data_IF_560903600403
#
_entry.id   IF_560903600403
#
_cell.length_a   1.000
_cell.length_b   1.000
_cell.length_c   1.000
_cell.angle_alpha   90.00
_cell.angle_beta   90.00
_cell.angle_gamma   90.00
#
_symmetry.space_group_name_H-M   'P 1'
#
loop_
_entity.id
_entity.type
_entity.pdbx_description
1 polymer ?
#
# COMPACT_ATOMS: atom_id res chain seq x y z
N UNK A 1 -66.23 -0.83 10.22
CA UNK A 1 -65.73 -1.91 9.08
C UNK A 1 -65.05 -1.21 8.11
N UNK A 2 -63.89 -1.19 7.92
CA UNK A 2 -62.80 -2.08 7.16
C UNK A 2 -63.47 -2.30 5.65
N UNK A 3 -62.81 -1.95 4.60
CA UNK A 3 -61.58 -1.54 4.63
C UNK A 3 -60.94 -0.39 3.12
N UNK A 4 -60.38 0.26 2.65
CA UNK A 4 -59.85 0.65 1.73
C UNK A 4 -58.51 -0.49 1.19
N UNK A 5 -58.93 -0.56 -0.19
CA UNK A 5 -57.70 -1.76 -0.57
C UNK A 5 -57.66 -0.88 -2.09
N UNK A 6 -56.39 -0.12 -2.21
CA UNK A 6 -55.80 0.67 -3.53
C UNK A 6 -54.74 -0.28 -3.79
N UNK A 7 -54.88 -0.76 -4.81
CA UNK A 7 -53.70 -1.61 -5.52
C UNK A 7 -52.84 -0.81 -6.13
N UNK A 8 -51.60 -0.62 -5.23
CA UNK A 8 -50.32 -0.12 -5.97
C UNK A 8 -49.53 -0.91 -5.77
N UNK A 9 -49.06 -1.41 -7.04
CA UNK A 9 -48.54 -2.61 -7.57
C UNK A 9 -46.69 -1.89 -7.51
N UNK A 10 -45.70 -1.24 -6.68
CA UNK A 10 -45.08 -1.04 -6.67
C UNK A 10 -43.78 -2.14 -6.36
N UNK A 11 -43.77 -3.13 -7.62
CA UNK A 11 -42.69 -3.84 -8.08
C UNK A 11 -42.15 -2.91 -8.46
N UNK A 12 -40.81 -2.58 -7.20
CA UNK A 12 -39.72 -2.10 -7.39
C UNK A 12 -38.77 -3.49 -7.62
N UNK A 13 -38.88 -4.26 -8.55
CA UNK A 13 -37.13 -4.78 -9.11
C UNK A 13 -36.07 -4.50 -7.86
N UNK A 14 -36.21 -4.83 -7.09
CA UNK A 14 -34.82 -4.66 -6.07
C UNK A 14 -33.98 -5.96 -7.18
N UNK A 15 -33.08 -4.99 -7.88
CA UNK A 15 -32.03 -6.24 -8.88
C UNK A 15 -30.84 -5.67 -7.28
N UNK A 16 -31.09 -6.92 -6.75
CA UNK A 16 -29.66 -7.65 -5.83
C UNK A 16 -28.46 -7.39 -6.91
N UNK A 17 -27.60 -6.23 -6.82
CA UNK A 17 -26.18 -6.29 -7.29
C UNK A 17 -25.42 -7.32 -6.22
N UNK A 18 -25.25 -8.26 -7.15
CA UNK A 18 -24.16 -9.18 -6.30
C UNK A 18 -23.32 -8.35 -5.96
N UNK A 19 -22.79 -7.68 -4.84
CA UNK A 19 -22.06 -7.01 -4.38
C UNK A 19 -21.21 -7.92 -3.69
N UNK A 20 -19.82 -8.25 -4.40
CA UNK A 20 -19.51 -8.86 -3.84
C UNK A 20 -18.34 -8.71 -2.53
N UNK A 21 -18.81 -8.92 -1.44
CA UNK A 21 -18.12 -8.49 -0.37
C UNK A 21 -16.60 -8.21 -0.37
N UNK A 22 -16.04 -7.01 -0.74
CA UNK A 22 -14.75 -6.52 -0.70
C UNK A 22 -14.13 -6.47 0.70
N UNK A 23 -13.14 -7.40 0.70
CA UNK A 23 -12.37 -7.73 2.27
C UNK A 23 -11.38 -6.53 2.62
N UNK A 24 -11.27 -5.83 2.82
CA UNK A 24 -10.56 -4.86 3.50
C UNK A 24 -9.19 -5.58 3.75
N UNK A 25 -8.17 -5.95 3.74
CA UNK A 25 -7.29 -6.54 4.33
C UNK A 25 -6.11 -5.57 5.68
N UNK A 26 -6.22 -5.99 6.43
CA UNK A 26 -5.99 -5.55 7.99
C UNK A 26 -4.24 -5.61 7.88
N UNK A 27 -3.53 -5.23 7.14
CA UNK A 27 -2.03 -5.36 6.80
C UNK A 27 -1.66 -3.76 7.24
N UNK A 28 -0.64 -3.84 8.57
CA UNK A 28 0.25 -2.70 9.06
C UNK A 28 1.62 -2.61 8.26
N UNK A 29 1.92 -1.69 7.83
CA UNK A 29 3.34 -1.64 7.15
C UNK A 29 4.32 -0.27 7.52
N UNK A 30 5.41 -0.47 7.82
CA UNK A 30 6.49 0.06 8.64
C UNK A 30 7.08 0.47 7.57
N UNK A 31 7.95 1.18 7.14
CA UNK A 31 9.05 1.65 6.04
C UNK A 31 10.15 2.09 7.22
N UNK A 32 11.52 1.36 7.07
CA UNK A 32 12.79 2.03 8.07
C UNK A 32 14.07 1.43 7.02
N UNK A 33 14.99 2.88 7.51
CA UNK A 33 16.25 2.55 6.92
C UNK A 33 17.10 1.34 7.90
N UNK A 34 17.56 0.56 7.55
CA UNK A 34 18.76 -0.59 8.05
C UNK A 34 20.00 -0.26 7.89
N UNK A 35 20.13 0.27 6.97
CA UNK A 35 21.14 0.97 6.58
C UNK A 35 21.52 2.34 5.79
N UNK A 36 21.81 3.12 5.98
CA UNK A 36 22.22 4.69 5.67
C UNK A 36 21.30 5.13 4.37
N UNK A 37 20.88 3.78 3.35
CA UNK A 37 20.68 3.69 1.99
C UNK A 37 19.31 2.18 1.73
N UNK A 38 18.89 1.83 2.62
CA UNK A 38 18.56 1.07 2.03
C UNK A 38 17.14 0.49 3.08
N UNK A 39 16.32 0.52 2.20
CA UNK A 39 14.99 0.72 2.34
C UNK A 39 14.07 -0.70 2.74
N UNK A 40 14.01 -1.35 3.84
CA UNK A 40 13.00 -2.13 4.40
C UNK A 40 11.57 -1.65 4.70
N UNK A 41 10.96 -2.66 4.47
CA UNK A 41 9.32 -2.53 4.33
C UNK A 41 9.15 -3.90 5.09
N UNK A 42 8.41 -3.61 6.29
CA UNK A 42 7.88 -4.67 7.35
C UNK A 42 6.47 -4.73 7.61
N UNK A 43 6.04 -5.59 6.91
CA UNK A 43 4.44 -6.02 7.15
C UNK A 43 3.95 -6.97 7.92
N UNK A 44 3.03 -6.15 8.57
CA UNK A 44 2.23 -7.48 9.52
C UNK A 44 1.06 -7.52 9.98
N UNK A 45 0.40 -9.03 9.51
CA UNK A 45 -0.77 -9.35 9.51
C UNK A 45 -1.87 -9.27 10.98
N UNK A 46 -3.13 -8.68 11.18
CA UNK A 46 -4.12 -8.13 12.10
C UNK A 46 -4.86 -8.99 11.18
N UNK A 47 -5.46 -9.64 9.99
CA UNK A 47 -6.92 -10.39 9.80
C UNK A 47 -6.36 -11.80 10.42
N UNK A 48 -7.62 -12.27 10.67
CA UNK A 48 -7.78 -13.47 11.21
C UNK A 48 -7.01 -15.10 10.16
N UNK A 49 -6.77 -14.42 8.83
CA UNK A 49 -6.51 -15.57 7.84
C UNK A 49 -5.01 -15.02 6.92
N UNK A 50 -4.29 -16.28 6.67
CA UNK A 50 -3.00 -15.56 5.94
C UNK A 50 -3.31 -14.92 4.31
N UNK A 51 -2.60 -13.78 4.32
CA UNK A 51 -2.61 -13.10 3.30
C UNK A 51 -0.93 -13.45 1.76
N UNK A 52 -1.45 -12.64 0.85
CA UNK A 52 -0.18 -13.00 -0.10
C UNK A 52 0.01 -10.99 -0.42
N UNK A 53 1.68 -11.15 0.19
CA UNK A 53 2.26 -10.14 0.17
C UNK A 53 3.30 -10.16 -1.26
N UNK A 54 2.95 -9.65 -2.17
CA UNK A 54 3.95 -9.34 -3.65
C UNK A 54 5.26 -8.71 -3.25
N UNK A 55 6.16 -9.14 -3.89
CA UNK A 55 7.39 -8.42 -3.51
C UNK A 55 7.73 -6.86 -3.72
N UNK A 56 7.57 -6.08 -2.89
CA UNK A 56 7.75 -4.44 -3.16
C UNK A 56 8.73 -3.94 -4.28
N UNK A 57 8.14 -3.07 -5.26
CA UNK A 57 8.68 -2.45 -6.51
C UNK A 57 7.94 -1.68 -6.93
N UNK A 58 8.71 -0.86 -7.98
CA UNK A 58 8.06 0.44 -8.28
C UNK A 58 6.38 0.44 -9.46
N UNK A 59 6.15 -1.12 -9.41
CA UNK A 59 5.14 -1.12 -9.95
C UNK A 59 3.58 -1.07 -8.98
N UNK A 60 4.18 -2.29 -7.87
CA UNK A 60 3.22 -1.71 -6.67
C UNK A 60 3.75 -1.18 -5.35
N UNK A 61 4.49 -0.40 -5.43
CA UNK A 61 5.20 0.85 -4.34
C UNK A 61 5.61 2.17 -4.52
N UNK A 62 4.81 3.13 -4.08
CA UNK A 62 6.13 3.85 -4.17
C UNK A 62 6.38 4.44 -2.51
N UNK A 63 7.95 5.18 -2.40
CA UNK A 63 8.23 5.44 -1.47
C UNK A 63 8.32 7.63 -1.60
N UNK A 64 7.94 8.06 -0.61
CA UNK A 64 7.64 9.53 -0.90
C UNK A 64 8.48 9.82 0.09
N UNK A 65 9.00 11.02 0.23
CA UNK A 65 10.14 11.86 1.04
C UNK A 65 9.23 13.21 0.94
N UNK A 66 9.33 13.60 1.90
CA UNK A 66 9.45 15.16 2.65
C UNK A 66 9.82 15.70 3.73
N UNK A 67 10.34 17.11 2.98
CA UNK A 67 11.19 18.19 4.18
C UNK A 67 9.74 19.19 4.25
N UNK A 68 9.98 19.77 5.97
CA UNK A 68 9.16 20.54 6.07
C UNK A 68 7.76 20.30 5.77
N UNK A 69 7.40 19.29 5.27
CA UNK A 69 6.27 19.30 5.21
C UNK A 69 5.69 19.21 3.90
N UNK A 70 6.95 19.18 2.96
CA UNK A 70 6.62 19.18 1.38
C UNK A 70 6.96 17.99 0.57
N UNK A 71 6.69 17.26 -0.56
CA UNK A 71 6.97 16.43 -1.09
C UNK A 71 8.03 16.66 -1.92
N UNK A 72 9.05 16.26 -2.17
CA UNK A 72 10.52 16.14 -2.56
C UNK A 72 9.73 15.31 -4.21
N UNK A 73 10.15 16.68 -4.86
CA UNK A 73 10.43 15.98 -6.52
C UNK A 73 11.00 14.95 -6.68
N UNK A 74 10.82 13.74 -7.57
CA UNK A 74 11.65 12.58 -7.62
C UNK A 74 12.29 13.12 -9.30
N UNK A 75 13.72 12.65 -9.63
CA UNK A 75 14.09 12.86 -10.20
C UNK A 75 14.30 11.94 -11.67
N UNK A 76 13.53 10.88 -11.76
CA UNK A 76 14.12 9.71 -12.36
C UNK A 76 12.22 9.50 -12.54
N UNK A 77 12.00 9.42 -13.82
CA UNK A 77 10.56 8.58 -14.23
C UNK A 77 11.00 6.90 -14.56
N UNK A 78 10.45 6.13 -13.60
CA UNK A 78 10.74 4.63 -13.74
C UNK A 78 9.48 3.92 -14.60
N UNK A 79 10.27 3.43 -15.78
CA UNK A 79 8.54 2.36 -16.64
C UNK A 79 8.72 1.20 -15.40
N UNK A 80 7.14 1.32 -15.05
CA UNK A 80 6.83 0.02 -13.86
C UNK A 80 6.72 -1.30 -14.92
N UNK A 81 7.40 -2.36 -14.31
CA UNK A 81 7.38 -3.71 -14.94
C UNK A 81 6.21 -4.51 -13.92
N UNK A 82 4.43 -5.26 -14.16
CA UNK A 82 4.14 -5.32 -13.06
C UNK A 82 5.15 -7.01 -13.23
N UNK A 83 5.93 -7.80 -13.94
CA UNK A 83 6.79 -8.95 -13.45
C UNK A 83 7.34 -8.64 -11.68
N UNK A 84 7.75 -7.89 -11.91
CA UNK A 84 8.52 -7.40 -10.30
C UNK A 84 8.09 -7.91 -9.24
N UNK A 85 6.76 -7.45 -9.12
CA UNK A 85 6.28 -8.01 -7.97
C UNK A 85 6.46 -9.28 -7.60
N UNK A 86 6.73 -9.96 -8.37
CA UNK A 86 6.56 -11.81 -8.49
C UNK A 86 8.54 -12.17 -7.62
N UNK A 87 8.22 -12.95 -6.67
CA UNK A 87 7.38 -14.57 -6.32
C UNK A 87 6.33 -13.37 -5.22
N UNK A 88 5.14 -13.73 -5.19
CA UNK A 88 4.36 -13.44 -4.02
C UNK A 88 5.20 -14.17 -2.59
N UNK A 89 4.43 -13.89 -1.77
CA UNK A 89 4.94 -14.90 -0.31
C UNK A 89 3.59 -14.39 0.61
N UNK A 90 3.73 -15.48 1.42
CA UNK A 90 2.71 -15.79 2.22
C UNK A 90 3.09 -15.22 3.92
N UNK A 91 2.27 -13.90 4.19
CA UNK A 91 2.30 -13.52 5.75
C UNK A 91 0.96 -13.99 6.07
N UNK A 92 1.33 -14.97 7.24
CA UNK A 92 1.14 -16.08 8.12
C UNK A 92 -0.21 -14.92 9.24
N UNK A 93 -0.80 -15.36 9.76
CA UNK A 93 -1.99 -14.79 10.52
C UNK A 93 -0.73 -14.16 11.75
N UNK A 94 -0.58 -12.86 12.51
CA UNK A 94 -0.22 -12.59 13.62
C UNK A 94 1.50 -12.66 13.43
N UNK A 95 1.72 -12.64 12.15
CA UNK A 95 3.29 -12.85 11.44
C UNK A 95 3.58 -11.50 10.87
N UNK A 96 4.81 -11.50 10.46
CA UNK A 96 5.83 -10.27 10.43
C UNK A 96 6.50 -10.87 8.72
N UNK A 97 6.25 -9.95 7.86
CA UNK A 97 7.36 -9.96 6.78
C UNK A 97 8.25 -8.66 6.50
N UNK A 98 9.55 -9.41 5.69
CA UNK A 98 10.16 -8.29 5.68
C UNK A 98 10.65 -8.59 4.14
N UNK A 99 10.97 -7.21 3.52
CA UNK A 99 10.97 -6.82 2.37
C UNK A 99 12.25 -5.47 2.38
N UNK A 100 13.42 -5.70 1.59
CA UNK A 100 14.08 -4.92 0.90
C UNK A 100 13.74 -4.56 -0.25
N UNK A 101 13.51 -3.14 -0.34
CA UNK A 101 13.24 -1.96 -1.26
C UNK A 101 14.18 -2.05 -2.64
N UNK A 102 14.16 -2.31 -3.61
CA UNK A 102 15.20 -2.77 -4.77
C UNK A 102 15.94 -1.77 -5.04
N UNK A 103 15.25 -0.44 -4.72
CA UNK A 103 15.81 0.41 -5.51
C UNK A 103 16.76 1.47 -4.24
N UNK A 104 17.99 1.93 -5.33
CA UNK A 104 18.62 2.68 -3.81
C UNK A 104 17.76 3.96 -4.02
N UNK A 105 17.70 5.46 -2.70
CA UNK A 105 16.72 6.33 -2.92
C UNK A 105 17.75 7.45 -2.76
N UNK A 106 19.28 7.28 -3.22
CA UNK A 106 19.63 8.45 -3.61
C UNK A 106 20.01 8.68 -5.57
N UNK A 107 19.16 7.88 -5.83
CA UNK A 107 18.90 8.22 -7.33
C UNK A 107 17.72 8.57 -7.78
N UNK A 108 16.93 8.90 -5.95
CA UNK A 108 15.10 9.28 -6.74
C UNK A 108 15.34 11.00 -6.39
N UNK A 109 16.06 11.07 -5.12
CA UNK A 109 15.80 12.20 -4.45
C UNK A 109 17.21 12.47 -4.50
N UNK A 110 17.13 14.11 -4.50
CA UNK A 110 18.22 15.02 -4.16
C UNK A 110 18.35 15.30 -2.43
N UNK A 111 19.23 14.51 -1.55
CA UNK A 111 19.58 14.69 -0.32
C UNK A 111 20.38 15.84 0.06
N UNK A 112 20.36 16.95 1.10
CA UNK A 112 21.56 17.29 1.93
C UNK A 112 21.76 16.66 2.73
N UNK A 113 23.53 16.54 3.15
CA UNK A 113 24.01 16.26 4.30
C UNK A 113 23.46 17.12 5.57
N UNK A 114 23.18 16.12 6.34
CA UNK A 114 22.71 16.98 7.73
C UNK A 114 21.13 17.57 7.62
N UNK A 115 20.44 17.25 6.31
CA UNK A 115 19.00 17.53 7.25
C UNK A 115 18.27 16.48 7.12
N UNK A 116 17.08 16.89 7.72
CA UNK A 116 15.65 16.16 8.40
C UNK A 116 14.77 15.71 7.53
N UNK A 117 14.36 14.45 7.09
CA UNK A 117 13.45 14.63 5.98
C UNK A 117 12.45 13.13 6.74
N UNK A 118 11.75 12.95 6.24
CA UNK A 118 10.69 12.18 6.76
C UNK A 118 10.25 11.25 5.34
N UNK A 119 9.96 9.95 5.58
CA UNK A 119 9.53 9.04 4.45
C UNK A 119 8.08 8.24 4.81
N UNK A 120 7.34 8.03 4.27
CA UNK A 120 6.34 7.65 4.27
C UNK A 120 6.33 6.59 2.94
N UNK A 121 5.40 4.95 2.83
CA UNK A 121 5.53 4.65 1.62
C UNK A 121 4.25 4.15 1.25
N UNK A 122 3.41 4.05 -0.07
CA UNK A 122 2.67 3.37 -0.36
C UNK A 122 2.42 2.20 -1.44
N UNK A 123 2.02 1.48 -0.30
CA UNK A 123 1.91 -0.64 -1.33
C UNK A 123 0.50 -0.34 -2.03
N UNK A 124 0.10 -0.68 -2.79
CA UNK A 124 -0.69 -1.53 -3.27
C UNK A 124 -1.01 -2.63 -3.32
N UNK A 125 -1.64 -3.57 -2.79
CA UNK A 125 -2.58 -4.65 -3.03
C UNK A 125 -2.49 -4.79 -4.22
N UNK A 126 -2.91 -5.60 -5.14
CA UNK A 126 -2.83 -6.52 -6.80
C UNK A 126 -3.58 -7.33 -6.26
N UNK A 127 -4.76 -7.80 -7.62
CA UNK A 127 -5.05 -8.97 -7.41
C UNK A 127 -5.77 -8.89 -9.04
N UNK A 128 -5.61 -10.11 -9.59
CA UNK A 128 -6.15 -9.48 -11.28
C UNK A 128 -5.57 -8.65 -12.05
N UNK A 129 -4.15 -8.39 -11.98
CA UNK A 129 -3.87 -7.18 -12.33
C UNK A 129 -4.24 -5.66 -11.73
N UNK A 130 -5.35 -5.79 -11.50
CA UNK A 130 -5.93 -4.42 -10.56
C UNK A 130 -5.27 -4.30 -9.61
N UNK A 131 -5.59 -2.64 -8.84
CA UNK A 131 -4.83 -2.26 -7.43
C UNK A 131 -6.46 -2.63 -6.74
N UNK A 132 -6.30 -3.11 -5.82
CA UNK A 132 -7.74 -3.68 -4.94
C UNK A 132 -7.78 -2.69 -3.44
N UNK A 133 -6.55 -2.33 -3.18
CA UNK A 133 -6.55 -1.96 -1.70
C UNK A 133 -5.10 -0.90 -1.54
N UNK A 134 -4.94 0.19 -1.00
CA UNK A 134 -3.79 0.59 -0.80
C UNK A 134 -3.66 0.83 0.82
N UNK A 135 -2.01 0.92 1.08
CA UNK A 135 -1.60 0.38 2.57
C UNK A 135 -0.84 1.64 2.34
N UNK A 136 -0.53 2.81 3.90
CA UNK A 136 0.55 3.50 3.61
C UNK A 136 1.11 3.47 4.59
N UNK A 137 2.27 3.41 5.06
CA UNK A 137 3.08 3.42 6.14
C UNK A 137 2.84 4.05 7.39
N UNK A 138 3.22 4.33 8.53
CA UNK A 138 3.76 5.33 9.21
C UNK A 138 4.82 6.13 9.01
N UNK A 139 5.03 7.27 9.13
CA UNK A 139 6.11 8.33 8.68
C UNK A 139 7.49 7.81 9.38
N UNK A 140 8.64 7.55 9.03
CA UNK A 140 9.52 7.43 9.59
C UNK A 140 10.49 8.85 9.01
N UNK A 141 11.02 9.40 10.45
CA UNK A 141 11.63 10.20 10.39
C UNK A 141 13.11 10.41 10.70
N UNK A 142 14.19 10.59 9.46
CA UNK A 142 15.58 10.61 9.15
C UNK A 142 16.25 11.67 9.44
N UNK A 143 17.55 11.78 9.38
CA UNK A 143 19.06 12.75 9.11
C UNK A 143 19.44 12.22 8.16
N UNK A 144 19.81 12.58 6.85
CA UNK A 144 20.52 12.21 5.72
C UNK A 144 22.32 12.53 6.21
N UNK A 145 22.69 11.09 5.81
CA UNK A 145 24.50 11.23 6.29
C UNK A 145 24.88 10.76 4.97
N UNK A 146 25.87 11.61 3.97
CA UNK A 146 26.36 11.06 2.79
C UNK A 146 27.86 10.19 3.46
#
# INVERSE_FOLDING_TARGET
MKNFIVFFILLFSCTSSSQGKHVDLQIDLQGVFKNNYDIYMIFSNKNNFSVEIKKPCMYNTYVNIHKEGKELPIKIRVKADPACAYPASVLSVNDTLEFKFPMNIREFYDFKDGEKYVMNIEYYISSNHEFTQKIISDDYAFIWRD
#
